data_IF_490133094118
#
_entry.id   IF_490133094118
#
_cell.length_a   1.000
_cell.length_b   1.000
_cell.length_c   1.000
_cell.angle_alpha   90.00
_cell.angle_beta   90.00
_cell.angle_gamma   90.00
#
_symmetry.space_group_name_H-M   'P 1'
#
loop_
_entity.id
_entity.type
_entity.pdbx_description
1 polymer ?
#
# COMPACT_ATOMS: atom_id res chain seq x y z
N UNK A 1 -69.82 14.77 15.17
CA UNK A 1 -69.50 16.41 13.94
C UNK A 1 -67.90 17.20 14.44
N UNK A 2 -67.15 16.85 13.25
CA UNK A 2 -66.53 17.67 12.49
C UNK A 2 -66.53 19.22 12.95
N UNK A 3 -65.22 20.23 13.47
CA UNK A 3 -64.47 20.30 12.05
C UNK A 3 -62.84 21.04 13.07
N UNK A 4 -61.89 21.37 13.00
CA UNK A 4 -61.36 21.99 11.53
C UNK A 4 -59.82 22.33 11.79
N UNK A 5 -58.89 21.46 11.11
CA UNK A 5 -57.42 22.37 10.82
C UNK A 5 -57.29 23.09 10.02
N UNK A 6 -55.71 23.18 10.39
CA UNK A 6 -54.84 24.12 9.66
C UNK A 6 -54.20 25.44 10.42
N UNK A 7 -53.18 25.46 9.82
CA UNK A 7 -51.93 26.43 9.81
C UNK A 7 -51.06 26.91 10.73
N UNK A 8 -50.09 26.27 10.32
CA UNK A 8 -48.75 26.28 9.30
C UNK A 8 -48.45 27.82 9.28
N UNK A 9 -47.30 28.39 9.42
CA UNK A 9 -46.27 29.45 9.18
C UNK A 9 -45.88 30.72 10.11
N UNK A 10 -45.01 30.69 10.24
CA UNK A 10 -44.25 32.02 10.88
C UNK A 10 -42.95 31.73 11.87
N UNK A 11 -41.50 31.18 11.58
CA UNK A 11 -41.01 32.11 11.29
C UNK A 11 -40.75 33.52 12.05
N UNK A 12 -39.05 33.66 12.57
CA UNK A 12 -38.84 35.03 12.90
C UNK A 12 -39.39 35.64 14.31
N UNK A 13 -38.49 36.20 15.35
CA UNK A 13 -37.15 36.50 15.42
C UNK A 13 -36.95 37.00 17.06
N UNK A 14 -35.63 36.26 17.41
CA UNK A 14 -34.85 37.27 18.33
C UNK A 14 -34.03 36.46 19.47
N UNK A 15 -32.90 35.69 18.42
CA UNK A 15 -31.77 36.72 18.28
C UNK A 15 -31.08 36.96 20.12
N UNK A 16 -30.42 36.04 20.31
CA UNK A 16 -28.96 36.51 20.88
C UNK A 16 -28.01 35.66 20.72
N UNK A 17 -27.65 35.19 19.70
CA UNK A 17 -26.32 35.78 19.33
C UNK A 17 -25.27 35.99 19.88
N UNK A 18 -24.11 34.44 20.28
CA UNK A 18 -22.44 34.44 20.34
C UNK A 18 -22.19 33.68 18.99
N UNK A 19 -22.51 34.22 18.14
CA UNK A 19 -21.04 33.65 17.02
C UNK A 19 -19.88 34.08 17.22
N UNK A 20 -18.51 32.80 17.72
CA UNK A 20 -17.33 33.42 17.85
C UNK A 20 -17.08 31.88 18.80
N UNK A 21 -15.84 31.01 17.53
CA UNK A 21 -15.39 30.76 16.50
C UNK A 21 -15.54 29.50 16.57
N UNK A 22 -15.13 29.42 14.80
CA UNK A 22 -14.81 27.70 14.70
C UNK A 22 -13.51 27.74 14.49
N UNK A 23 -12.79 26.70 14.59
CA UNK A 23 -11.61 26.11 14.36
C UNK A 23 -11.99 24.85 13.87
N UNK A 24 -12.38 24.96 12.48
CA UNK A 24 -11.78 24.65 11.47
C UNK A 24 -12.30 23.38 10.62
N UNK A 25 -13.13 23.35 9.91
CA UNK A 25 -13.37 22.16 8.98
C UNK A 25 -12.04 21.38 8.42
N UNK A 26 -10.66 21.98 8.44
CA UNK A 26 -9.45 21.47 8.01
C UNK A 26 -8.94 20.24 8.88
N UNK A 27 -9.55 20.84 10.37
CA UNK A 27 -9.18 19.91 11.95
C UNK A 27 -9.93 18.31 11.47
N UNK A 28 -11.50 18.67 11.36
CA UNK A 28 -11.94 16.98 11.10
C UNK A 28 -11.94 16.28 9.70
N UNK A 29 -11.01 17.62 8.60
CA UNK A 29 -10.72 16.90 7.25
C UNK A 29 -9.44 16.33 7.53
N UNK A 30 -8.56 16.08 8.20
CA UNK A 30 -7.42 15.88 8.40
C UNK A 30 -7.64 14.38 9.35
N UNK A 31 -8.42 15.07 10.20
CA UNK A 31 -8.49 13.20 11.32
C UNK A 31 -9.21 12.48 10.62
N UNK A 32 -10.67 12.97 9.65
CA UNK A 32 -11.16 11.45 8.81
C UNK A 32 -10.15 10.77 7.41
N UNK A 33 -9.07 12.00 7.39
CA UNK A 33 -7.99 11.43 6.25
C UNK A 33 -7.30 10.24 7.51
N UNK A 34 -6.94 10.68 8.35
CA UNK A 34 -6.06 10.07 9.38
C UNK A 34 -6.42 8.34 9.52
N UNK A 35 -7.85 9.19 10.54
CA UNK A 35 -8.88 7.75 10.23
C UNK A 35 -8.80 6.93 9.27
N UNK A 36 -9.17 7.29 7.71
CA UNK A 36 -9.19 6.78 6.78
C UNK A 36 -8.19 5.74 6.72
N UNK A 37 -6.74 6.40 7.25
CA UNK A 37 -5.53 5.40 6.73
C UNK A 37 -5.51 4.09 7.94
N UNK A 38 -5.91 4.36 8.85
CA UNK A 38 -5.97 3.43 10.11
C UNK A 38 -7.48 2.36 10.15
N UNK A 39 -8.32 2.96 9.62
CA UNK A 39 -10.12 2.63 9.49
C UNK A 39 -10.35 2.09 8.02
N UNK A 40 -9.85 2.12 7.56
CA UNK A 40 -10.35 1.31 5.67
C UNK A 40 -10.36 -0.40 6.11
N UNK A 41 -11.53 -0.58 5.55
CA UNK A 41 -12.22 -2.01 5.61
C UNK A 41 -11.32 -2.75 4.91
N UNK A 42 -11.57 -3.93 5.67
CA UNK A 42 -10.96 -5.41 4.78
C UNK A 42 -10.91 -5.41 3.18
N UNK A 43 -10.04 -5.05 2.30
CA UNK A 43 -10.46 -5.09 1.21
C UNK A 43 -10.96 -5.77 0.19
N UNK A 44 -11.93 -5.88 -0.62
CA UNK A 44 -12.57 -6.57 -1.42
C UNK A 44 -11.53 -7.20 -2.31
N UNK A 45 -10.69 -6.69 -2.54
CA UNK A 45 -9.81 -6.92 -3.89
C UNK A 45 -8.24 -6.74 -3.25
N UNK A 46 -7.02 -7.79 -4.07
CA UNK A 46 -5.66 -7.75 -3.55
C UNK A 46 -5.44 -7.43 -5.37
N UNK A 47 -4.44 -6.42 -5.13
CA UNK A 47 -3.69 -6.34 -6.89
C UNK A 47 -2.04 -6.27 -6.66
N UNK A 48 -1.39 -7.01 -7.46
CA UNK A 48 0.31 -6.59 -7.34
C UNK A 48 0.87 -6.05 -8.41
N UNK A 49 1.92 -5.23 -8.43
CA UNK A 49 2.70 -4.29 -9.41
C UNK A 49 4.20 -4.74 -9.07
N UNK A 50 4.80 -5.49 -9.65
CA UNK A 50 6.40 -5.55 -9.16
C UNK A 50 7.09 -5.71 -10.03
N UNK A 51 8.18 -4.59 -10.21
CA UNK A 51 9.71 -5.09 -10.94
C UNK A 51 10.76 -5.41 -10.79
N UNK A 52 11.18 -6.23 -11.13
CA UNK A 52 12.09 -7.07 -10.99
C UNK A 52 13.50 -7.16 -11.76
N UNK A 53 14.74 -6.03 -11.36
CA UNK A 53 15.90 -5.97 -11.86
C UNK A 53 16.69 -7.01 -12.17
N UNK A 54 17.12 -7.39 -13.50
CA UNK A 54 17.63 -8.33 -13.71
C UNK A 54 19.56 -8.14 -14.13
N UNK A 55 19.55 -6.81 -13.72
CA UNK A 55 21.29 -6.73 -13.86
C UNK A 55 22.19 -6.55 -12.39
N UNK A 56 21.40 -7.19 -11.57
CA UNK A 56 22.54 -7.67 -10.34
C UNK A 56 23.06 -8.89 -10.53
N UNK A 57 23.92 -9.19 -9.70
CA UNK A 57 24.59 -11.03 -9.63
C UNK A 57 23.93 -11.36 -8.57
N UNK A 58 22.71 -10.77 -7.74
CA UNK A 58 21.84 -11.21 -7.33
C UNK A 58 20.45 -10.47 -7.09
N UNK A 59 19.30 -11.21 -7.07
CA UNK A 59 18.77 -12.62 -7.27
C UNK A 59 19.52 -12.94 -8.64
N UNK A 60 19.35 -14.24 -8.72
CA UNK A 60 19.63 -15.17 -10.29
C UNK A 60 18.07 -15.03 -10.95
N UNK A 61 18.31 -15.34 -12.46
CA UNK A 61 17.17 -15.28 -13.12
C UNK A 61 16.01 -16.36 -12.63
N UNK A 62 17.08 -17.21 -12.27
CA UNK A 62 16.36 -18.47 -11.76
C UNK A 62 15.25 -18.54 -10.37
N UNK A 63 16.29 -17.76 -9.52
CA UNK A 63 15.30 -17.21 -8.04
C UNK A 63 14.27 -16.22 -8.64
N UNK A 64 14.25 -15.40 -9.45
CA UNK A 64 13.75 -14.22 -10.18
C UNK A 64 11.98 -15.43 -10.37
N UNK A 65 12.31 -16.33 -11.58
CA UNK A 65 11.64 -17.01 -12.02
C UNK A 65 10.42 -17.60 -10.72
N UNK A 66 11.18 -18.52 -9.91
CA UNK A 66 10.49 -18.93 -9.10
C UNK A 66 9.68 -18.36 -7.97
N UNK A 67 9.97 -17.12 -7.60
CA UNK A 67 9.01 -15.95 -7.04
C UNK A 67 7.98 -15.88 -7.98
N UNK A 68 7.96 -15.18 -9.34
CA UNK A 68 6.83 -15.18 -10.32
C UNK A 68 5.90 -16.49 -10.37
N UNK A 69 6.27 -17.30 -10.14
CA UNK A 69 5.48 -19.39 -10.17
C UNK A 69 4.87 -19.00 -8.56
N UNK A 70 5.26 -18.45 -7.48
CA UNK A 70 4.94 -18.26 -6.44
C UNK A 70 3.53 -17.36 -6.63
N UNK A 71 4.04 -16.06 -6.71
CA UNK A 71 2.82 -14.91 -7.16
C UNK A 71 1.85 -15.18 -8.18
N UNK A 72 2.18 -16.83 -9.06
CA UNK A 72 0.87 -17.00 -9.98
C UNK A 72 0.17 -17.63 -8.73
N UNK A 73 0.80 -18.19 -8.04
CA UNK A 73 -0.15 -19.26 -6.82
C UNK A 73 -1.02 -18.01 -5.74
N UNK A 74 -0.26 -17.34 -5.37
CA UNK A 74 -1.11 -16.02 -4.57
C UNK A 74 -1.96 -15.39 -4.87
N UNK A 75 -2.27 -15.39 -6.46
CA UNK A 75 -3.00 -14.32 -7.13
C UNK A 75 -3.94 -15.64 -8.18
N UNK A 76 -4.19 -16.98 -7.97
CA UNK A 76 -4.85 -17.96 -8.55
C UNK A 76 -4.56 -17.52 -10.20
N UNK A 77 -3.65 -17.93 -10.56
CA UNK A 77 -3.00 -18.01 -12.08
C UNK A 77 -3.49 -16.27 -12.40
N UNK A 78 -3.21 -15.63 -12.25
CA UNK A 78 -3.97 -14.14 -12.65
C UNK A 78 -2.91 -12.69 -12.53
N UNK A 79 -2.01 -13.24 -13.45
CA UNK A 79 -0.61 -12.38 -13.94
C UNK A 79 -0.73 -12.47 -15.34
N UNK A 80 0.01 -10.89 -15.48
CA UNK A 80 0.80 -11.19 -16.70
C UNK A 80 2.53 -10.47 -16.45
N UNK A 81 3.28 -11.60 -17.34
CA UNK A 81 4.94 -11.01 -17.17
C UNK A 81 5.32 -10.36 -18.66
N UNK A 82 5.97 -8.95 -18.19
CA UNK A 82 6.54 -8.15 -18.82
C UNK A 82 8.08 -8.50 -19.19
N UNK A 83 8.80 -8.60 -20.10
CA UNK A 83 10.46 -8.94 -20.33
C UNK A 83 10.57 -7.14 -20.54
N UNK A 84 11.56 -6.56 -20.13
CA UNK A 84 12.16 -5.18 -20.07
C UNK A 84 13.16 -5.28 -20.51
N UNK A 85 13.78 -4.29 -21.33
CA UNK A 85 15.33 -4.33 -20.68
C UNK A 85 16.05 -4.30 -19.80
N UNK A 86 16.59 -4.91 -18.64
CA UNK A 86 17.53 -5.42 -17.65
C UNK A 86 16.56 -5.49 -16.63
N UNK A 87 14.78 -5.85 -16.77
CA UNK A 87 14.32 -5.98 -16.02
C UNK A 87 13.00 -6.83 -16.35
N UNK A 88 11.88 -7.38 -15.27
CA UNK A 88 11.14 -8.03 -15.75
C UNK A 88 10.10 -7.27 -14.64
N UNK A 89 9.06 -6.87 -15.42
CA UNK A 89 7.94 -6.31 -14.69
C UNK A 89 6.20 -7.89 -14.68
N UNK A 90 5.90 -7.69 -13.37
CA UNK A 90 4.61 -8.15 -12.98
C UNK A 90 3.55 -7.60 -13.09
N UNK A 91 2.34 -7.79 -13.91
CA UNK A 91 1.43 -6.86 -12.84
C UNK A 91 0.17 -8.33 -12.89
N UNK A 92 -0.45 -8.36 -11.67
CA UNK A 92 -1.39 -8.97 -11.66
C UNK A 92 -2.88 -8.48 -11.65
N UNK A 93 -3.91 -9.26 -12.38
CA UNK A 93 -5.18 -8.69 -12.33
C UNK A 93 -5.85 -8.62 -10.78
N UNK A 94 -6.53 -7.96 -10.52
CA UNK A 94 -7.41 -8.06 -9.26
C UNK A 94 -8.50 -8.97 -8.92
N UNK A 95 -7.73 -9.79 -7.41
CA UNK A 95 -8.36 -11.01 -6.87
C UNK A 95 -8.64 -10.68 -6.05
N UNK A 96 -10.01 -11.56 -5.73
CA UNK A 96 -10.69 -11.32 -4.48
C UNK A 96 -10.13 -11.90 -3.00
N UNK A 97 -10.61 -10.83 -2.03
CA UNK A 97 -9.99 -11.44 -0.49
C UNK A 97 -10.25 -12.88 -0.33
N UNK A 98 -10.97 -14.22 -1.10
CA UNK A 98 -11.48 -15.39 -0.76
C UNK A 98 -10.36 -16.02 -1.10
N UNK A 99 -9.72 -15.56 -2.27
CA UNK A 99 -8.98 -16.10 -3.50
C UNK A 99 -7.39 -15.95 -3.29
N UNK A 100 -7.18 -14.64 -2.54
CA UNK A 100 -5.92 -13.86 -2.58
C UNK A 100 -5.32 -15.11 -1.42
N UNK A 101 -4.16 -15.43 -1.20
CA UNK A 101 -3.16 -16.05 -0.17
C UNK A 101 -2.14 -14.78 0.57
N UNK A 102 -2.61 -13.95 1.28
CA UNK A 102 -2.24 -13.35 1.81
C UNK A 102 -1.05 -13.41 2.83
N UNK A 103 -0.70 -15.23 3.15
CA UNK A 103 0.14 -15.48 3.95
C UNK A 103 1.17 -15.97 2.93
N UNK A 104 0.81 -16.53 1.89
CA UNK A 104 2.35 -16.65 0.82
C UNK A 104 2.38 -15.66 0.23
N UNK A 105 1.25 -14.59 0.42
CA UNK A 105 2.03 -13.18 -0.75
C UNK A 105 3.46 -12.75 0.28
N UNK A 106 3.05 -12.73 1.92
CA UNK A 106 3.91 -11.92 2.84
C UNK A 106 5.36 -12.74 2.45
N UNK A 107 5.06 -14.35 2.36
CA UNK A 107 6.67 -14.88 2.16
C UNK A 107 7.13 -14.93 0.83
N UNK A 108 6.98 -14.55 0.09
CA UNK A 108 7.17 -14.40 -1.24
C UNK A 108 7.70 -12.78 -1.34
N UNK A 109 7.23 -11.69 -0.64
CA UNK A 109 7.37 -10.41 -0.43
C UNK A 109 8.58 -10.61 1.04
N UNK A 110 9.25 -11.17 1.62
CA UNK A 110 10.06 -11.55 2.68
C UNK A 110 11.22 -12.30 1.47
N UNK A 111 11.16 -13.51 0.85
CA UNK A 111 12.13 -13.87 -0.08
C UNK A 111 12.61 -12.93 -0.93
N UNK A 112 11.80 -12.23 -1.66
CA UNK A 112 12.17 -10.86 -2.74
C UNK A 112 12.93 -9.47 -2.04
N UNK A 113 12.77 -9.48 -1.07
CA UNK A 113 14.22 -8.62 0.20
C UNK A 113 15.16 -9.18 0.69
N UNK A 114 15.36 -10.26 0.64
CA UNK A 114 16.23 -10.92 0.94
C UNK A 114 16.87 -11.20 0.04
N UNK A 115 16.72 -11.81 -1.39
CA UNK A 115 16.92 -11.76 -2.39
C UNK A 115 18.04 -10.87 -3.08
N UNK A 116 17.12 -9.68 -3.23
CA UNK A 116 17.64 -8.28 -3.55
C UNK A 116 18.70 -7.52 -2.50
N UNK A 117 19.05 -8.06 -0.74
CA UNK A 117 19.73 -7.97 0.12
C UNK A 117 21.25 -7.36 -0.30
N UNK A 118 21.74 -6.66 0.30
CA UNK A 118 23.42 -5.70 -0.32
C UNK A 118 22.88 -5.49 -1.63
N UNK A 119 22.64 -5.46 -2.58
CA UNK A 119 22.28 -5.02 -3.88
C UNK A 119 21.33 -3.44 -4.08
N UNK A 120 20.08 -4.02 -3.61
CA UNK A 120 18.81 -2.87 -3.55
C UNK A 120 18.61 -2.76 -2.43
N UNK A 121 16.98 -1.84 -2.27
CA UNK A 121 16.30 -1.61 -1.24
C UNK A 121 15.03 -2.31 -1.36
N UNK A 122 13.97 -2.79 -1.43
CA UNK A 122 13.33 -3.28 -1.57
C UNK A 122 12.20 -2.01 -1.35
N UNK A 123 11.56 -1.33 -2.27
CA UNK A 123 10.65 -0.35 -1.78
C UNK A 123 8.99 -1.08 -2.02
N UNK A 124 8.25 -1.24 -0.69
CA UNK A 124 6.92 -1.86 -1.00
C UNK A 124 6.14 -0.57 -0.43
N UNK A 125 5.33 -0.38 -1.37
CA UNK A 125 4.06 0.90 -1.21
C UNK A 125 2.65 0.16 -1.27
N UNK A 126 1.37 0.25 -0.12
CA UNK A 126 0.43 -0.15 -0.31
C UNK A 126 -0.19 0.82 -0.88
N UNK A 127 -1.36 1.06 -2.15
CA UNK A 127 -2.35 1.83 -2.44
C UNK A 127 -3.73 1.60 -2.43
N UNK A 128 -4.53 1.82 -1.53
CA UNK A 128 -5.94 1.85 -1.56
C UNK A 128 -6.87 2.88 -2.69
N UNK A 129 -7.51 1.74 -3.60
CA UNK A 129 -8.21 2.12 -4.97
C UNK A 129 -9.80 2.19 -4.87
N UNK A 130 -10.45 2.50 -5.48
CA UNK A 130 -11.77 1.47 -5.70
C UNK A 130 -12.11 1.75 -7.27
N UNK A 131 -12.10 0.51 -7.89
CA UNK A 131 -12.74 -0.03 -8.93
C UNK A 131 -13.84 -0.51 -9.21
N UNK A 132 -14.44 -0.16 -10.01
CA UNK A 132 -16.13 -0.73 -10.59
C UNK A 132 -16.70 -1.00 -9.34
N UNK A 133 -16.59 -0.17 -7.95
CA UNK A 133 -17.39 -0.32 -6.42
C UNK A 133 -16.91 -0.61 -5.72
N UNK A 134 -15.55 -1.12 -5.92
CA UNK A 134 -14.75 -2.45 -5.20
C UNK A 134 -13.72 -1.57 -4.52
N UNK A 135 -13.38 -1.94 -3.03
CA UNK A 135 -11.65 -1.46 -2.48
C UNK A 135 -10.89 -2.48 -2.84
N UNK A 136 -10.15 -1.89 -3.76
CA UNK A 136 -8.73 -2.57 -3.89
C UNK A 136 -8.01 -2.03 -2.92
N UNK A 137 -7.03 -3.15 -2.32
CA UNK A 137 -5.59 -2.69 -1.69
C UNK A 137 -4.40 -2.93 -3.08
N UNK A 138 -3.86 -2.22 -3.91
CA UNK A 138 -2.94 -2.43 -4.91
C UNK A 138 -0.93 -2.28 -3.88
N UNK A 139 -0.71 -3.82 -3.85
CA UNK A 139 0.82 -3.54 -3.65
C UNK A 139 1.44 -2.86 -5.14
N UNK A 140 2.53 -2.45 -4.29
CA UNK A 140 3.72 -1.88 -6.01
C UNK A 140 4.97 -2.31 -4.98
N UNK A 141 5.55 -3.14 -5.45
CA UNK A 141 7.16 -3.74 -4.75
C UNK A 141 8.27 -3.42 -5.94
N UNK A 142 8.97 -2.73 -5.55
CA UNK A 142 10.42 -1.89 -6.57
C UNK A 142 11.24 -2.53 -5.79
N UNK A 143 12.58 -3.04 -5.67
CA UNK A 143 13.97 -3.03 -5.80
C UNK A 143 14.56 -2.15 -6.35
N UNK A 144 15.00 -0.53 -5.64
CA UNK A 144 15.66 0.08 -6.04
C UNK A 144 17.01 0.64 -5.31
N UNK A 145 17.65 0.35 -6.46
CA UNK A 145 19.25 1.10 -6.15
C UNK A 145 19.24 2.07 -4.84
N UNK A 146 20.03 1.69 -4.06
CA UNK A 146 20.23 2.54 -2.60
C UNK A 146 21.08 3.90 -3.10
N UNK A 147 19.86 4.99 -3.13
CA UNK A 147 21.40 6.23 -2.68
C UNK A 147 22.76 6.32 -2.42
N UNK A 148 22.75 5.49 -1.14
CA UNK A 148 23.95 5.97 -0.55
C UNK A 148 24.16 4.21 -0.64
N UNK A 149 25.78 3.67 -0.64
CA UNK A 149 26.13 2.63 0.18
C UNK A 149 25.78 2.51 1.38
N UNK A 150 25.03 1.32 1.71
CA UNK A 150 24.92 0.62 3.23
C UNK A 150 26.78 0.62 3.70
N UNK A 151 27.07 1.38 4.39
CA UNK A 151 27.69 0.74 5.51
C UNK A 151 27.58 -0.71 5.79
N UNK A 152 28.72 -1.24 5.77
CA UNK A 152 28.82 -2.26 6.55
C UNK A 152 28.58 -2.00 8.03
N UNK A 153 28.14 -2.32 8.96
CA UNK A 153 27.05 -1.24 10.57
C UNK A 153 28.56 -2.52 11.09
N UNK A 154 29.06 -3.08 10.91
CA UNK A 154 30.27 -3.79 11.61
C UNK A 154 31.45 -4.60 10.87
N UNK A 155 31.90 -3.16 10.33
CA UNK A 155 33.57 -3.06 10.17
C UNK A 155 34.17 -3.10 10.88
N UNK A 156 35.63 -3.54 11.17
CA UNK A 156 36.37 -3.61 12.70
C UNK A 156 36.78 -2.30 13.12
N UNK A 157 36.46 -1.03 12.30
CA UNK A 157 36.31 0.16 12.49
C UNK A 157 35.27 1.29 13.55
N UNK A 158 34.30 0.17 13.41
CA UNK A 158 33.29 0.45 15.00
C UNK A 158 33.78 0.27 16.61
N UNK A 159 34.56 -0.88 16.73
CA UNK A 159 35.43 -1.15 17.43
C UNK A 159 36.49 -0.62 18.16
N UNK A 160 36.98 -0.06 17.15
CA UNK A 160 38.27 0.84 17.68
C UNK A 160 37.88 1.81 18.11
N UNK A 161 36.14 2.93 17.61
CA UNK A 161 35.86 3.93 18.03
C UNK A 161 35.04 3.78 19.48
N UNK A 162 35.01 2.54 20.39
CA UNK A 162 34.35 2.30 21.43
C UNK A 162 35.80 2.08 22.51
N UNK A 163 36.43 1.86 21.78
CA UNK A 163 37.88 1.58 22.41
C UNK A 163 39.15 2.73 23.61
N UNK A 164 38.79 3.72 23.22
CA UNK A 164 39.31 4.83 23.15
C UNK A 164 38.56 6.03 24.20
#
# INVERSE_FOLDING_TARGET
MTALRRRVSAAADRATRIASAVPGGGAARRLGRLWQRHVRDRPDQYQASITFPTAPDRPTVGEIHGWIEALEYAFDGRLDVYARRGSVAVETDPVSAALFDDAEFGEICERIEEGYDGSHAVAHLQKWRRNDGRLVQAHVIVPVKPLFPRGDADGPDAERAAAD
#
